data_IF_067973918036
#
_entry.id   IF_067973918036
#
_cell.length_a   1.000
_cell.length_b   1.000
_cell.length_c   1.000
_cell.angle_alpha   90.00
_cell.angle_beta   90.00
_cell.angle_gamma   90.00
#
_symmetry.space_group_name_H-M   'P 1'
#
loop_
_entity.id
_entity.type
_entity.pdbx_description
1 polymer ?
#
# COMPACT_ATOMS: atom_id res chain seq x y z
N UNK A 1 6.13 -13.65 28.57
CA UNK A 1 6.27 -12.68 29.17
C UNK A 1 5.87 -11.51 28.10
N UNK A 2 4.83 -10.29 28.76
CA UNK A 2 4.02 -9.57 27.78
C UNK A 2 4.63 -8.85 27.24
N UNK A 3 4.83 -8.38 25.91
CA UNK A 3 5.54 -7.79 25.01
C UNK A 3 5.12 -6.29 24.12
N UNK A 4 5.03 -5.12 24.40
CA UNK A 4 4.47 -4.29 23.75
C UNK A 4 5.55 -4.26 22.50
N UNK A 5 4.38 -4.73 20.86
CA UNK A 5 5.18 -4.73 19.98
C UNK A 5 5.13 -3.40 18.96
N UNK A 6 6.28 -3.18 19.13
CA UNK A 6 6.62 -1.89 18.56
C UNK A 6 6.69 -1.83 16.85
N UNK A 7 5.83 -1.93 15.95
CA UNK A 7 6.39 -1.87 14.30
C UNK A 7 7.30 -1.27 13.74
N UNK A 8 7.25 -0.30 13.98
CA UNK A 8 9.29 0.89 13.14
C UNK A 8 10.17 -0.10 13.79
N UNK A 9 10.31 -0.65 15.34
CA UNK A 9 11.57 -1.38 15.37
C UNK A 9 11.18 -2.82 14.32
N UNK A 10 10.10 -3.22 13.70
CA UNK A 10 10.08 -4.64 12.63
C UNK A 10 10.44 -4.05 11.69
N UNK A 11 10.51 -2.71 10.31
CA UNK A 11 11.15 -2.49 9.60
C UNK A 11 12.65 -2.45 9.51
N UNK A 12 13.34 -2.07 10.84
CA UNK A 12 14.51 -2.05 10.75
C UNK A 12 15.10 -3.23 11.01
N UNK A 13 15.14 -4.07 11.90
CA UNK A 13 15.18 -5.95 12.05
C UNK A 13 14.23 -7.09 12.09
N UNK A 14 13.62 -7.31 10.85
CA UNK A 14 12.63 -8.00 10.41
C UNK A 14 12.96 -8.97 11.07
N UNK A 15 13.92 -10.15 11.10
CA UNK A 15 14.48 -11.31 11.53
C UNK A 15 13.78 -11.66 13.18
N UNK A 16 14.65 -10.10 13.87
CA UNK A 16 14.64 -10.44 15.22
C UNK A 16 13.08 -10.22 15.83
N UNK A 17 12.67 -9.12 14.69
CA UNK A 17 10.69 -8.77 15.04
C UNK A 17 9.82 -10.26 14.95
N UNK A 18 10.02 -10.46 14.09
CA UNK A 18 9.31 -11.96 13.96
C UNK A 18 10.04 -13.20 14.25
N UNK A 19 11.08 -13.17 15.14
CA UNK A 19 11.28 -14.08 16.36
C UNK A 19 10.48 -13.58 16.92
N UNK A 20 10.50 -12.48 17.76
CA UNK A 20 9.92 -12.34 19.20
C UNK A 20 8.30 -12.61 19.02
N UNK A 21 7.77 -11.94 17.62
CA UNK A 21 6.07 -12.47 17.01
C UNK A 21 5.91 -13.96 17.25
N UNK A 22 6.86 -14.88 16.77
CA UNK A 22 6.41 -15.72 16.87
C UNK A 22 6.43 -17.04 18.03
N UNK A 23 7.23 -16.56 19.05
CA UNK A 23 7.11 -16.58 20.73
C UNK A 23 6.26 -15.84 21.15
N UNK A 24 5.86 -15.31 20.88
CA UNK A 24 4.34 -14.28 21.78
C UNK A 24 2.90 -14.99 21.59
N UNK A 25 2.45 -15.64 22.20
CA UNK A 25 1.56 -16.37 23.07
C UNK A 25 -0.18 -15.31 22.65
N UNK A 26 0.05 -14.03 23.45
CA UNK A 26 -0.61 -13.08 23.28
C UNK A 26 -0.45 -11.85 23.14
N UNK A 27 -0.96 -10.80 21.85
CA UNK A 27 -0.05 -9.56 21.37
C UNK A 27 -0.97 -8.96 21.80
N UNK A 28 -0.64 -8.23 23.08
CA UNK A 28 -0.91 -6.90 23.93
C UNK A 28 -1.20 -5.82 22.68
N UNK A 29 -1.87 -4.82 22.71
CA UNK A 29 -2.13 -3.89 22.18
C UNK A 29 -2.51 -3.71 20.55
N UNK A 30 -3.10 -5.40 19.92
CA UNK A 30 -3.07 -5.57 18.69
C UNK A 30 -4.34 -4.71 18.04
N UNK A 31 -5.23 -4.29 18.71
CA UNK A 31 -6.18 -3.46 17.83
C UNK A 31 -5.93 -1.96 18.23
N UNK A 32 -4.90 -1.70 18.88
CA UNK A 32 -4.63 -0.53 19.10
C UNK A 32 -3.61 0.00 18.27
N UNK A 33 -2.74 -0.64 17.28
CA UNK A 33 -1.36 -0.73 15.89
C UNK A 33 -3.01 -0.53 15.19
N UNK A 34 -3.37 -1.29 14.82
CA UNK A 34 -4.43 -1.19 13.69
C UNK A 34 -4.87 0.00 13.33
N UNK A 35 -5.59 0.61 14.20
CA UNK A 35 -6.03 1.49 14.72
C UNK A 35 -5.25 2.90 14.44
N UNK A 36 -4.03 2.54 14.85
CA UNK A 36 -2.94 3.82 14.61
C UNK A 36 -2.33 3.77 13.12
N UNK A 37 -2.45 2.58 12.51
CA UNK A 37 -2.26 2.35 10.47
C UNK A 37 -3.07 2.50 10.21
N UNK A 38 -4.33 2.46 10.72
CA UNK A 38 -5.24 3.22 9.92
C UNK A 38 -5.44 4.59 9.68
N UNK A 39 -5.47 4.84 11.42
CA UNK A 39 -5.11 6.43 11.73
C UNK A 39 -3.85 7.49 10.09
N UNK A 40 -2.98 6.54 10.21
CA UNK A 40 -1.79 7.12 9.72
C UNK A 40 -1.65 6.93 8.05
N UNK A 41 -2.89 6.03 7.70
CA UNK A 41 -3.08 5.95 6.19
C UNK A 41 -4.28 6.68 5.99
N UNK A 42 -4.90 7.20 6.57
CA UNK A 42 -5.90 8.09 6.57
C UNK A 42 -5.20 9.70 6.06
N UNK A 43 -4.52 9.90 7.15
CA UNK A 43 -3.84 10.73 7.26
C UNK A 43 -2.33 10.69 6.05
N UNK A 44 -2.16 9.96 5.77
CA UNK A 44 -1.13 10.20 4.47
C UNK A 44 -1.79 10.49 3.01
N UNK A 45 -3.42 10.06 3.00
CA UNK A 45 -3.93 10.01 2.07
C UNK A 45 -4.50 11.51 2.21
N UNK A 46 -5.02 11.73 2.96
CA UNK A 46 -5.40 13.22 3.35
C UNK A 46 -4.34 13.98 2.52
N UNK A 47 -3.09 14.51 3.19
CA UNK A 47 -1.94 15.09 3.12
C UNK A 47 -1.57 15.07 1.25
N UNK A 48 -1.39 13.36 0.69
CA UNK A 48 -1.73 13.64 -0.73
C UNK A 48 -2.84 14.29 -1.27
N UNK A 49 -3.94 14.58 -0.85
CA UNK A 49 -4.93 15.07 -1.42
C UNK A 49 -4.85 16.79 -1.06
N UNK A 50 -4.66 17.18 -0.05
CA UNK A 50 -4.51 18.41 0.15
C UNK A 50 -3.45 19.36 -0.39
N UNK A 51 -2.69 18.33 -1.14
CA UNK A 51 -1.76 18.92 -1.96
C UNK A 51 -2.18 18.77 -3.15
N UNK A 52 -3.24 18.20 -3.85
CA UNK A 52 -4.32 18.63 -4.93
C UNK A 52 -3.76 17.08 -5.85
N UNK A 53 -2.96 16.15 -5.34
CA UNK A 53 -2.15 15.12 -5.94
C UNK A 53 -3.25 14.10 -6.82
N UNK A 54 -3.50 14.25 -8.16
CA UNK A 54 -4.55 13.90 -8.55
C UNK A 54 -5.84 14.22 -8.82
N UNK A 55 -6.23 15.92 -8.33
CA UNK A 55 -7.05 15.88 -9.00
C UNK A 55 -7.08 16.61 -10.64
N UNK A 56 -6.53 16.55 -11.41
CA UNK A 56 -5.93 16.95 -12.76
C UNK A 56 -7.33 16.78 -13.40
N UNK A 57 -8.49 16.01 -13.17
CA UNK A 57 -9.99 15.99 -13.82
C UNK A 57 -10.23 17.32 -13.52
N UNK A 58 -10.33 17.52 -12.15
CA UNK A 58 -10.98 18.69 -11.41
C UNK A 58 -10.46 19.95 -12.21
N UNK A 59 -8.95 19.95 -12.16
CA UNK A 59 -8.46 21.33 -12.60
C UNK A 59 -9.31 21.46 -14.12
N UNK A 60 -9.49 20.73 -15.07
CA UNK A 60 -10.10 21.04 -16.12
C UNK A 60 -11.39 21.86 -16.32
N UNK A 61 -12.16 21.76 -14.88
CA UNK A 61 -13.47 22.37 -14.73
C UNK A 61 -12.75 23.58 -14.24
N UNK A 62 -11.57 24.28 -13.97
CA UNK A 62 -11.80 25.20 -13.42
C UNK A 62 -12.45 26.44 -13.85
N UNK A 63 -12.66 26.66 -15.24
CA UNK A 63 -13.37 27.80 -15.76
C UNK A 63 -14.99 27.65 -16.01
N UNK A 64 -15.09 26.20 -16.10
CA UNK A 64 -16.28 25.82 -16.17
C UNK A 64 -17.58 26.57 -15.20
N UNK A 65 -17.14 26.01 -13.99
CA UNK A 65 -17.89 25.61 -12.52
C UNK A 65 -17.77 27.20 -12.01
N UNK A 66 -19.07 27.41 -11.26
CA UNK A 66 -18.72 28.41 -10.61
C UNK A 66 -17.93 28.20 -9.67
N UNK A 67 -17.75 29.13 -8.76
CA UNK A 67 -16.21 28.98 -7.69
C UNK A 67 -17.09 28.18 -6.66
N UNK A 68 -18.06 28.65 -6.16
CA UNK A 68 -18.72 27.32 -4.72
C UNK A 68 -19.20 26.20 -5.04
N UNK A 69 -18.88 25.40 -6.77
CA UNK A 69 -19.48 24.63 -6.65
C UNK A 69 -17.74 23.55 -7.34
N UNK A 70 -16.70 24.18 -7.80
CA UNK A 70 -15.34 23.91 -7.64
C UNK A 70 -14.95 23.54 -6.36
N UNK A 71 -15.09 24.64 -5.03
CA UNK A 71 -14.49 24.11 -4.01
C UNK A 71 -15.37 23.52 -3.30
N UNK A 72 -16.67 23.08 -3.41
CA UNK A 72 -17.62 21.88 -3.08
C UNK A 72 -16.67 20.64 -3.80
N UNK A 73 -16.56 20.38 -5.02
CA UNK A 73 -15.53 19.36 -5.53
C UNK A 73 -14.63 19.22 -5.03
N UNK A 74 -13.66 20.11 -4.91
CA UNK A 74 -12.52 19.91 -4.45
C UNK A 74 -12.37 19.19 -2.59
N UNK A 75 -13.33 19.83 -1.74
CA UNK A 75 -13.72 19.32 -0.55
C UNK A 75 -13.90 17.87 -0.74
N UNK A 76 -15.00 17.41 -1.60
CA UNK A 76 -15.50 15.95 -1.85
C UNK A 76 -14.34 15.29 -2.71
N UNK A 77 -13.45 15.36 -3.18
CA UNK A 77 -12.37 14.77 -3.50
C UNK A 77 -11.42 14.73 -2.34
N UNK A 78 -11.64 15.32 -1.18
CA UNK A 78 -10.80 15.20 0.11
C UNK A 78 -11.42 14.23 0.76
N UNK A 79 -12.66 14.39 0.65
CA UNK A 79 -13.36 13.18 1.42
C UNK A 79 -13.41 11.98 0.77
N UNK A 80 -13.25 11.46 -0.13
CA UNK A 80 -13.33 10.63 -0.98
C UNK A 80 -11.48 9.68 -0.83
N UNK A 81 -10.86 10.54 -0.89
CA UNK A 81 -9.37 10.46 -1.30
C UNK A 81 -8.74 9.87 0.94
N UNK A 82 -9.58 10.85 1.51
CA UNK A 82 -9.14 10.45 2.87
C UNK A 82 -9.69 9.18 3.70
N UNK A 83 -11.20 8.69 2.90
CA UNK A 83 -11.98 7.51 3.08
C UNK A 83 -11.66 6.28 2.24
N UNK A 84 -10.54 6.67 1.15
CA UNK A 84 -10.05 5.82 0.43
C UNK A 84 -9.15 5.21 1.19
N UNK A 85 -7.94 6.19 1.85
CA UNK A 85 -7.34 5.72 3.13
C UNK A 85 -7.56 4.70 4.00
N UNK A 86 -8.89 4.46 4.83
CA UNK A 86 -9.62 3.78 5.45
C UNK A 86 -9.55 2.40 4.56
N UNK A 87 -10.10 2.66 3.69
CA UNK A 87 -10.43 1.25 2.25
C UNK A 87 -9.03 0.19 2.05
N UNK A 88 -8.03 1.24 1.62
CA UNK A 88 -6.99 0.96 1.48
C UNK A 88 -6.39 0.72 2.31
N UNK A 89 -6.42 0.72 3.70
CA UNK A 89 -5.46 0.30 5.03
C UNK A 89 -6.37 -1.02 5.30
N UNK A 90 -7.50 -1.43 5.45
CA UNK A 90 -7.99 -2.19 5.86
C UNK A 90 -8.02 -3.74 4.92
N UNK A 91 -8.20 -3.27 3.23
CA UNK A 91 -7.38 -4.03 1.96
C UNK A 91 -6.47 -4.82 2.30
N UNK A 92 -5.08 -4.12 2.45
CA UNK A 92 -3.53 -4.24 2.57
C UNK A 92 -3.62 -4.91 4.20
N UNK A 93 -4.55 -4.98 5.27
CA UNK A 93 -3.97 -5.17 6.60
C UNK A 93 -4.84 -6.91 6.48
N UNK A 94 -5.69 -6.79 5.74
CA UNK A 94 -6.63 -8.23 6.26
C UNK A 94 -6.56 -8.63 5.06
N UNK A 95 -6.95 -8.62 3.60
CA UNK A 95 -6.73 -9.77 2.82
C UNK A 95 -5.99 -10.83 2.57
N UNK A 96 -4.60 -9.73 2.26
CA UNK A 96 -3.32 -10.51 1.98
C UNK A 96 -3.18 -11.41 3.65
N UNK A 97 -3.51 -11.50 4.80
CA UNK A 97 -3.57 -11.71 6.30
C UNK A 97 -4.45 -13.20 5.96
N UNK A 98 -5.68 -12.67 5.06
CA UNK A 98 -6.41 -13.97 4.89
C UNK A 98 -5.91 -15.07 4.38
N UNK A 99 -5.23 -14.84 2.63
CA UNK A 99 -4.53 -15.56 2.00
C UNK A 99 -3.13 -15.98 3.22
N UNK A 100 -2.82 -15.75 3.58
CA UNK A 100 -1.11 -16.11 4.27
C UNK A 100 -1.89 -17.44 5.13
N UNK A 101 -3.03 -17.35 6.34
CA UNK A 101 -3.31 -17.33 6.86
C UNK A 101 -3.67 -18.95 6.62
N UNK A 102 -4.14 -19.14 5.62
CA UNK A 102 -4.70 -20.17 4.81
C UNK A 102 -3.67 -21.01 4.18
N UNK A 103 -2.82 -20.76 3.94
CA UNK A 103 -1.27 -21.98 4.00
C UNK A 103 -0.71 -22.01 5.35
N UNK A 104 -0.68 -21.50 6.28
CA UNK A 104 -0.32 -21.73 7.77
C UNK A 104 -0.98 -22.52 8.41
N UNK A 105 0.07 -23.92 8.73
CA UNK A 105 -0.63 -25.04 9.52
C UNK A 105 -0.85 -24.55 11.30
N UNK A 106 -0.13 -23.97 11.34
CA UNK A 106 -0.29 -23.76 12.94
C UNK A 106 -0.34 -21.60 12.85
N UNK A 107 -0.39 -21.09 12.43
CA UNK A 107 0.04 -19.67 12.48
C UNK A 107 -1.43 -19.13 13.33
N UNK A 108 -1.40 -18.16 14.25
CA UNK A 108 -2.52 -17.14 14.50
C UNK A 108 -2.75 -15.84 13.56
N UNK A 109 -4.05 -16.22 13.06
CA UNK A 109 -4.45 -15.14 11.83
C UNK A 109 -3.91 -13.76 12.46
N UNK A 110 -4.03 -13.08 13.69
CA UNK A 110 -3.30 -11.63 14.22
C UNK A 110 -1.90 -11.42 14.00
N UNK A 111 -1.15 -12.63 14.17
CA UNK A 111 0.10 -12.42 13.39
C UNK A 111 0.57 -12.44 12.48
N UNK A 112 -0.50 -12.71 11.34
CA UNK A 112 -0.02 -12.32 9.46
C UNK A 112 -0.82 -11.01 9.80
N UNK A 113 -1.78 -10.51 10.47
CA UNK A 113 -1.66 -8.98 10.28
C UNK A 113 -1.27 -8.23 10.73
N UNK A 114 -0.04 -8.42 11.87
CA UNK A 114 1.04 -7.43 12.32
C UNK A 114 1.74 -7.92 11.12
N UNK A 115 2.29 -8.88 10.16
CA UNK A 115 3.13 -9.24 8.94
C UNK A 115 2.48 -7.48 7.64
N UNK A 116 0.92 -7.65 7.70
CA UNK A 116 0.50 -6.94 6.93
C UNK A 116 1.00 -5.44 7.86
N UNK A 117 0.73 -5.28 9.00
CA UNK A 117 1.07 -4.04 9.34
C UNK A 117 2.82 -3.46 9.05
N UNK A 118 3.10 -3.94 8.79
CA UNK A 118 4.78 -3.54 8.17
C UNK A 118 5.06 -3.51 7.01
N UNK A 119 4.19 -4.29 5.83
CA UNK A 119 3.68 -3.61 4.74
C UNK A 119 3.14 -2.44 4.32
N UNK A 120 1.78 -2.68 4.80
CA UNK A 120 1.10 -0.92 4.93
C UNK A 120 2.22 0.05 5.66
N UNK A 121 2.56 -0.16 6.37
CA UNK A 121 4.37 0.91 6.96
C UNK A 121 4.72 1.19 5.72
N UNK A 122 5.66 0.81 5.33
CA UNK A 122 6.56 0.43 4.08
C UNK A 122 5.58 1.26 2.69
N UNK A 123 4.12 1.10 2.49
CA UNK A 123 3.53 0.89 1.48
C UNK A 123 2.87 2.92 1.46
N UNK A 124 2.43 3.26 3.10
CA UNK A 124 2.74 4.69 3.15
C UNK A 124 3.94 5.58 3.48
N UNK A 125 5.13 4.87 3.55
CA UNK A 125 6.59 5.56 3.12
C UNK A 125 6.56 5.91 1.26
N UNK A 126 6.42 4.48 1.05
CA UNK A 126 6.31 5.29 -0.89
C UNK A 126 5.40 5.67 -1.10
N UNK A 127 4.46 5.96 -0.68
CA UNK A 127 2.99 7.35 -0.83
C UNK A 127 3.78 8.27 -0.58
N UNK A 128 4.50 8.68 0.90
CA UNK A 128 4.75 9.91 1.19
C UNK A 128 6.06 10.58 0.42
N UNK A 129 7.28 9.53 -0.09
CA UNK A 129 7.80 9.87 -1.01
C UNK A 129 7.50 10.24 -2.51
N UNK A 130 6.19 9.81 -2.99
CA UNK A 130 6.13 10.56 -4.22
C UNK A 130 5.39 11.96 -4.18
N UNK A 131 4.96 12.47 -2.75
CA UNK A 131 4.53 13.77 -2.12
C UNK A 131 5.48 14.75 -3.49
N UNK A 132 6.83 14.54 -2.58
CA UNK A 132 8.05 15.97 -2.90
C UNK A 132 8.23 15.34 -5.05
N UNK A 133 8.30 14.12 -5.29
CA UNK A 133 8.19 14.13 -7.08
C UNK A 133 7.10 14.36 -7.60
N UNK A 134 5.92 14.61 -7.02
CA UNK A 134 4.55 15.25 -7.80
C UNK A 134 4.42 16.43 -7.45
N UNK A 135 5.46 17.04 -6.44
CA UNK A 135 5.02 18.66 -5.87
C UNK A 135 6.43 19.47 -7.03
N UNK A 136 7.21 18.62 -7.00
CA UNK A 136 8.59 19.40 -7.20
C UNK A 136 8.89 19.09 -8.37
N UNK A 137 8.73 17.89 -9.56
CA UNK A 137 9.30 17.25 -10.54
C UNK A 137 7.95 17.56 -11.37
N UNK A 138 6.34 17.81 -11.14
CA UNK A 138 5.62 17.19 -11.65
C UNK A 138 5.19 15.80 -12.85
N UNK A 139 5.75 14.75 -11.80
CA UNK A 139 5.72 13.41 -11.67
C UNK A 139 4.45 12.74 -11.57
N UNK A 140 3.65 11.73 -12.60
CA UNK A 140 3.07 10.95 -12.13
C UNK A 140 4.19 9.77 -11.13
N UNK A 141 2.44 9.28 -10.36
CA UNK A 141 3.00 7.98 -9.51
C UNK A 141 3.72 6.83 -10.19
N UNK A 142 3.47 6.19 -11.42
CA UNK A 142 4.13 5.44 -12.43
C UNK A 142 5.28 5.57 -13.21
N UNK A 143 5.72 6.93 -13.21
CA UNK A 143 6.86 7.80 -13.41
C UNK A 143 7.72 8.03 -12.56
N UNK A 144 7.84 7.28 -11.48
CA UNK A 144 8.66 7.39 -10.16
C UNK A 144 10.26 7.40 -10.56
N UNK A 145 11.40 8.02 -10.85
CA UNK A 145 12.49 7.32 -10.27
C UNK A 145 13.15 5.96 -9.96
N UNK A 146 11.86 5.52 -8.29
CA UNK A 146 12.15 4.50 -7.66
C UNK A 146 11.77 3.63 -8.09
N UNK A 147 10.70 3.12 -9.46
CA UNK A 147 10.24 2.49 -10.00
C UNK A 147 10.33 2.28 -11.43
N UNK A 148 10.33 0.63 -11.71
CA UNK A 148 10.27 0.37 -13.57
C UNK A 148 9.14 1.21 -14.42
N UNK A 149 8.40 2.25 -14.20
CA UNK A 149 7.37 2.51 -14.95
C UNK A 149 7.96 3.50 -16.04
N UNK A 150 9.33 4.31 -15.59
CA UNK A 150 10.43 5.42 -16.20
C UNK A 150 10.85 4.34 -17.09
N UNK A 151 11.61 2.88 -17.51
CA UNK A 151 11.91 2.36 -18.22
C UNK A 151 11.15 1.71 -19.00
N UNK A 152 9.54 1.77 -18.64
CA UNK A 152 8.66 1.28 -19.51
C UNK A 152 7.73 1.70 -20.00
N UNK A 153 8.11 3.07 -20.39
CA UNK A 153 7.81 4.39 -21.13
C UNK A 153 8.49 4.45 -22.35
N UNK A 154 9.84 4.17 -22.36
CA UNK A 154 10.54 3.87 -23.68
C UNK A 154 10.46 2.52 -24.15
N UNK A 155 10.06 1.53 -23.35
CA UNK A 155 9.83 0.16 -24.17
C UNK A 155 8.68 -0.11 -25.04
N UNK A 156 7.69 0.31 -24.12
CA UNK A 156 6.05 0.36 -24.70
C UNK A 156 5.26 1.61 -24.68
N UNK A 157 4.31 2.24 -25.44
CA UNK A 157 3.58 2.82 -25.40
C UNK A 157 2.34 2.16 -24.50
N UNK A 158 1.90 1.00 -24.38
CA UNK A 158 0.75 0.41 -23.85
C UNK A 158 0.87 0.84 -22.21
N UNK A 159 -0.32 1.74 -21.91
CA UNK A 159 -0.38 2.37 -20.89
C UNK A 159 -0.46 1.58 -19.91
N UNK A 160 -1.45 0.98 -19.60
CA UNK A 160 -1.56 -0.63 -19.20
C UNK A 160 -0.69 -1.15 -18.22
N UNK A 161 0.47 -1.63 -19.56
CA UNK A 161 1.91 -2.22 -18.84
C UNK A 161 2.88 -1.11 -18.30
N UNK A 162 2.97 -0.01 -18.68
CA UNK A 162 3.27 1.35 -17.70
C UNK A 162 2.65 1.02 -16.41
N UNK A 163 1.71 1.16 -16.10
CA UNK A 163 0.97 1.31 -14.65
C UNK A 163 1.16 0.10 -13.77
N UNK A 164 0.74 -1.15 -14.78
CA UNK A 164 1.86 -2.25 -13.98
C UNK A 164 3.38 -2.32 -13.86
N UNK A 165 3.88 -2.03 -14.63
CA UNK A 165 5.49 -1.78 -13.89
C UNK A 165 5.82 -0.68 -13.49
N UNK A 166 4.87 0.25 -13.16
CA UNK A 166 5.25 1.46 -12.31
C UNK A 166 4.64 1.27 -10.95
N UNK A 167 4.14 -0.18 -10.64
CA UNK A 167 3.99 -1.05 -9.42
C UNK A 167 5.67 -1.32 -9.00
N UNK A 168 6.36 -1.70 -9.95
CA UNK A 168 7.23 -2.35 -9.31
C UNK A 168 8.56 -1.74 -9.18
N UNK A 169 8.44 -1.15 -7.50
CA UNK A 169 9.46 0.07 -7.14
C UNK A 169 9.90 -0.92 -6.18
N UNK A 170 11.14 -0.39 -5.72
CA UNK A 170 12.34 -0.47 -4.66
C UNK A 170 11.75 -0.68 -3.13
N UNK A 171 10.67 -0.04 -3.04
CA UNK A 171 9.57 -0.43 -2.17
C UNK A 171 9.01 -1.64 -1.74
N UNK A 172 8.18 -2.36 -2.90
CA UNK A 172 8.16 -3.69 -3.09
C UNK A 172 8.99 -4.67 -3.03
N UNK A 173 10.41 -4.55 -3.35
CA UNK A 173 11.12 -5.91 -3.13
C UNK A 173 10.88 -5.49 -1.48
N UNK A 174 11.43 -4.23 -0.96
CA UNK A 174 11.43 -4.25 0.43
C UNK A 174 10.53 -4.96 1.36
N UNK A 175 9.30 -5.18 0.86
CA UNK A 175 7.84 -5.67 1.05
C UNK A 175 7.70 -6.96 0.86
N UNK A 176 8.51 -7.69 0.06
CA UNK A 176 8.98 -8.95 -0.32
C UNK A 176 9.98 -9.69 0.52
N UNK A 177 10.50 -8.72 0.90
CA UNK A 177 11.89 -8.79 1.55
C UNK A 177 11.05 -9.59 3.85
N UNK A 178 9.86 -8.70 3.65
CA UNK A 178 9.44 -8.56 5.22
C UNK A 178 8.61 -9.60 4.98
N UNK A 179 7.61 -9.37 4.08
CA UNK A 179 7.00 -11.12 3.98
C UNK A 179 7.06 -12.15 4.03
N UNK A 180 8.82 -12.23 2.80
CA UNK A 180 9.47 -13.47 3.52
C UNK A 180 9.88 -14.44 4.60
N UNK A 181 9.94 -12.92 5.26
CA UNK A 181 10.84 -13.31 6.84
C UNK A 181 9.52 -13.75 7.22
N UNK A 182 8.73 -12.88 7.49
CA UNK A 182 7.41 -13.02 8.25
C UNK A 182 6.83 -14.41 8.48
N UNK A 183 6.65 -14.60 6.63
CA UNK A 183 5.99 -16.51 6.44
C UNK A 183 7.23 -17.24 6.71
N UNK A 184 7.92 -16.94 6.49
CA UNK A 184 9.19 -18.12 6.66
C UNK A 184 9.15 -18.23 8.16
N UNK A 185 9.19 -17.43 9.35
CA UNK A 185 8.78 -17.64 10.53
C UNK A 185 8.34 -18.10 11.30
N UNK A 186 7.05 -17.76 10.58
CA UNK A 186 5.24 -18.24 11.05
C UNK A 186 4.68 -19.32 10.49
N UNK A 187 5.03 -20.10 9.71
CA UNK A 187 4.63 -21.17 8.39
C UNK A 187 5.67 -21.82 8.61
N UNK A 188 4.98 -23.07 8.80
CA UNK A 188 6.37 -24.40 8.60
C UNK A 188 6.26 -24.98 6.73
N UNK A 189 5.89 -24.07 6.23
CA UNK A 189 5.62 -24.64 4.81
C UNK A 189 7.23 -24.77 3.88
N UNK A 190 6.92 -24.97 2.74
CA UNK A 190 8.36 -24.74 1.79
C UNK A 190 8.26 -23.54 1.43
N UNK A 191 9.86 -23.29 1.78
CA UNK A 191 9.86 -22.43 1.03
C UNK A 191 9.34 -21.78 -0.43
N UNK A 192 9.43 -22.41 -1.38
CA UNK A 192 8.56 -22.21 -3.10
C UNK A 192 7.20 -21.96 -2.73
N UNK A 193 6.47 -22.50 -2.08
CA UNK A 193 5.18 -22.31 -1.51
C UNK A 193 4.90 -20.74 -1.32
N UNK A 194 5.90 -20.17 -0.47
CA UNK A 194 5.65 -18.78 0.59
C UNK A 194 6.09 -17.78 -0.81
N UNK A 195 7.32 -18.32 -1.18
CA UNK A 195 7.41 -17.44 -2.51
C UNK A 195 6.59 -16.88 -3.45
N UNK A 196 5.82 -18.17 -3.93
CA UNK A 196 4.80 -18.45 -4.81
C UNK A 196 3.65 -17.77 -4.23
N UNK A 197 2.95 -17.60 -3.02
CA UNK A 197 1.84 -17.00 -2.76
C UNK A 197 2.39 -15.17 -2.27
N UNK A 198 3.60 -15.21 -1.79
CA UNK A 198 3.90 -13.59 -1.86
C UNK A 198 3.84 -13.18 -3.34
N UNK A 199 4.69 -13.90 -3.99
CA UNK A 199 4.80 -13.19 -5.88
C UNK A 199 2.72 -12.91 -6.17
N UNK A 200 1.83 -14.33 -6.04
CA UNK A 200 0.81 -13.87 -6.68
C UNK A 200 -0.13 -13.09 -6.16
N UNK A 201 0.17 -12.65 -4.74
CA UNK A 201 -0.71 -11.50 -4.20
C UNK A 201 -0.51 -10.23 -4.12
N UNK A 202 0.70 -10.17 -4.44
CA UNK A 202 1.60 -8.67 -5.19
C UNK A 202 1.46 -8.59 -6.02
N UNK A 203 1.17 -9.26 -7.52
CA UNK A 203 1.05 -9.46 -8.84
C UNK A 203 -0.87 -8.56 -8.83
N UNK A 204 -1.48 -9.88 -8.11
CA UNK A 204 -2.90 -9.27 -8.19
C UNK A 204 -3.33 -7.97 -7.41
N UNK A 205 -2.48 -7.60 -6.52
CA UNK A 205 -2.86 -5.76 -6.43
C UNK A 205 -2.56 -5.45 -7.11
N UNK A 206 -1.12 -5.71 -7.88
CA UNK A 206 -0.37 -4.75 -9.18
C UNK A 206 -1.16 -4.91 -9.87
N UNK A 207 -1.95 -5.61 -10.51
CA UNK A 207 -2.68 -5.57 -11.84
C UNK A 207 -3.96 -4.78 -11.63
N UNK A 208 -4.79 -5.19 -10.53
CA UNK A 208 -5.98 -4.51 -9.85
C UNK A 208 -5.30 -2.92 -9.84
N UNK A 209 -4.20 -2.31 -9.51
CA UNK A 209 -3.85 -0.94 -9.39
C UNK A 209 -3.35 -0.28 -10.64
N UNK A 210 -3.00 -0.93 -11.49
CA UNK A 210 -2.85 -0.86 -12.82
C UNK A 210 -4.23 -0.44 -14.10
N UNK A 211 -4.91 -2.11 -13.47
CA UNK A 211 -6.46 -1.69 -14.14
C UNK A 211 -7.27 -0.54 -13.41
N UNK A 212 -7.11 -0.14 -12.53
CA UNK A 212 -7.87 0.99 -11.89
C UNK A 212 -7.24 2.33 -12.39
N UNK A 213 -5.99 2.22 -12.59
CA UNK A 213 -5.64 3.42 -13.20
C UNK A 213 -5.85 3.82 -14.62
N UNK A 214 -6.35 2.59 -15.12
CA UNK A 214 -6.17 2.52 -17.01
C UNK A 214 -7.60 2.56 -16.71
N UNK A 215 -8.50 2.78 -15.91
CA UNK A 215 -9.81 2.64 -16.12
C UNK A 215 -9.95 4.04 -16.60
N UNK A 216 -10.20 4.90 -17.31
CA UNK A 216 -10.61 6.36 -17.16
C UNK A 216 -12.26 6.57 -16.55
N UNK A 217 -12.78 6.75 -15.00
CA UNK A 217 -14.07 6.59 -14.87
C UNK A 217 -14.84 7.65 -15.80
N UNK A 218 -14.11 8.73 -16.79
CA UNK A 218 -14.83 9.31 -17.20
C UNK A 218 -15.92 8.81 -18.41
N UNK A 219 -15.03 7.45 -18.74
CA UNK A 219 -16.24 6.87 -19.89
C UNK A 219 -16.87 5.69 -19.11
N UNK A 220 -17.40 5.64 -18.15
CA UNK A 220 -18.55 4.55 -17.30
C UNK A 220 -19.48 5.65 -17.54
N UNK A 221 -19.81 6.65 -17.36
CA UNK A 221 -21.13 7.91 -17.31
C UNK A 221 -20.94 8.36 -18.51
#
# INVERSE_FOLDING_TARGET
MKKELNLFKGLKNPSFFFYDLSTTEDIKGYWKNIFRLILLSVFTFGLIASFGIGMDPLSKELNNLPATAYELEKFLFFLGRTLSGIFYSIIILFIPSILFWTISEKGEYRKHVIIQGLVLLVLLIEKLTYIPLSLFFSLDWFSSPLSLGVAAQYITEKSWVIYFLGCFSLFKVWIFYIQYKGLKRLTEQKNWLIWLVILLTNLFFWAITALLAYIDFSTLI
#
